data_IF_674674580734
#
_entry.id   IF_674674580734
#
_cell.length_a   1.000
_cell.length_b   1.000
_cell.length_c   1.000
_cell.angle_alpha   90.00
_cell.angle_beta   90.00
_cell.angle_gamma   90.00
#
_symmetry.space_group_name_H-M   'P 1'
#
loop_
_entity.id
_entity.type
_entity.pdbx_description
1 polymer ?
#
# COMPACT_ATOMS: atom_id res chain seq x y z
N UNK A 1 21.28 -57.44 9.04
CA UNK A 1 21.45 -59.09 9.47
C UNK A 1 19.74 -59.06 9.80
N UNK A 2 19.66 -60.49 9.10
CA UNK A 2 18.60 -61.06 9.27
C UNK A 2 17.46 -60.86 8.80
N UNK A 3 17.54 -61.46 7.32
CA UNK A 3 16.25 -62.60 6.59
C UNK A 3 15.63 -63.15 7.23
N UNK A 4 14.15 -63.25 7.12
CA UNK A 4 13.32 -64.10 7.21
C UNK A 4 12.44 -64.90 6.07
N UNK A 5 13.04 -65.99 5.15
CA UNK A 5 11.97 -66.42 4.16
C UNK A 5 10.94 -67.36 5.11
N UNK A 6 9.93 -67.49 4.55
CA UNK A 6 8.89 -68.67 4.79
C UNK A 6 7.93 -68.98 3.52
N UNK A 7 8.64 -69.83 3.34
CA UNK A 7 8.32 -71.01 1.84
C UNK A 7 7.21 -72.33 2.44
N UNK A 8 6.29 -72.74 1.85
CA UNK A 8 5.95 -74.02 1.86
C UNK A 8 4.28 -74.19 2.50
N UNK A 9 3.15 -74.78 1.97
CA UNK A 9 3.38 -76.03 1.35
C UNK A 9 1.79 -76.59 0.66
N UNK A 10 1.98 -76.94 -0.22
CA UNK A 10 0.72 -77.49 -1.16
C UNK A 10 0.68 -78.28 -0.46
N UNK A 11 -0.75 -78.73 -0.84
CA UNK A 11 -1.45 -80.59 -0.68
C UNK A 11 -3.22 -80.32 -0.74
N UNK A 12 -3.28 -80.15 -1.97
CA UNK A 12 -4.47 -81.63 -1.98
C UNK A 12 -5.86 -81.61 -2.38
N UNK A 13 -6.29 -81.53 -3.65
CA UNK A 13 -7.56 -81.93 -4.45
C UNK A 13 -8.73 -81.98 -3.50
N UNK A 14 -9.63 -81.44 -3.76
CA UNK A 14 -11.10 -81.68 -4.06
C UNK A 14 -11.82 -80.52 -4.99
N UNK A 15 -12.46 -81.05 -6.16
CA UNK A 15 -12.96 -80.58 -7.46
C UNK A 15 -14.44 -80.74 -7.14
N UNK A 16 -15.41 -79.71 -7.70
CA UNK A 16 -16.82 -79.97 -7.94
C UNK A 16 -17.94 -79.06 -7.37
N UNK A 17 -18.07 -78.36 -8.19
CA UNK A 17 -19.89 -78.05 -7.78
C UNK A 17 -19.48 -76.59 -6.82
N UNK A 18 -19.66 -75.63 -7.36
CA UNK A 18 -20.36 -74.06 -7.76
C UNK A 18 -20.34 -73.06 -8.41
N UNK A 19 -20.46 -73.55 -9.56
CA UNK A 19 -20.46 -72.30 -10.82
C UNK A 19 -21.73 -72.36 -11.15
N UNK A 20 -21.99 -70.81 -10.41
CA UNK A 20 -23.45 -70.97 -10.73
C UNK A 20 -24.02 -69.06 -10.20
N UNK A 21 -23.05 -68.60 -9.33
CA UNK A 21 -23.36 -67.52 -8.09
C UNK A 21 -22.50 -66.66 -8.26
N UNK A 22 -20.93 -66.69 -8.92
CA UNK A 22 -20.31 -65.61 -8.58
C UNK A 22 -20.57 -64.63 -9.80
N UNK A 23 -21.17 -65.16 -11.26
CA UNK A 23 -21.07 -64.15 -12.34
C UNK A 23 -22.42 -62.60 -12.02
N UNK A 24 -22.83 -63.09 -10.95
CA UNK A 24 -24.39 -61.78 -11.33
C UNK A 24 -23.48 -61.12 -10.13
N UNK A 25 -22.82 -60.96 -9.26
CA UNK A 25 -22.31 -59.96 -8.13
C UNK A 25 -20.82 -59.10 -8.67
N UNK A 26 -20.50 -59.36 -10.11
CA UNK A 26 -19.34 -58.54 -10.66
C UNK A 26 -19.79 -57.83 -11.63
N UNK A 27 -21.40 -57.67 -11.96
CA UNK A 27 -21.99 -56.52 -12.91
C UNK A 27 -22.41 -55.58 -12.10
N UNK A 28 -22.64 -55.40 -10.91
CA UNK A 28 -23.31 -54.44 -10.17
C UNK A 28 -22.09 -52.99 -9.36
N UNK A 29 -20.69 -53.77 -9.67
CA UNK A 29 -19.55 -52.70 -8.80
C UNK A 29 -18.94 -52.17 -9.90
N UNK A 30 -19.68 -51.83 -10.85
CA UNK A 30 -18.94 -50.78 -12.16
C UNK A 30 -19.63 -49.95 -12.79
N UNK A 31 -20.59 -49.49 -12.05
CA UNK A 31 -21.36 -48.22 -12.45
C UNK A 31 -21.27 -47.05 -10.90
N UNK A 32 -20.63 -46.81 -10.26
CA UNK A 32 -20.58 -45.83 -9.67
C UNK A 32 -20.12 -44.66 -10.10
N UNK A 33 -21.21 -43.63 -10.34
CA UNK A 33 -20.92 -42.52 -10.99
C UNK A 33 -18.92 -41.70 -10.19
N UNK A 34 -18.20 -42.12 -10.73
CA UNK A 34 -16.96 -40.75 -10.40
C UNK A 34 -17.85 -39.93 -9.95
N UNK A 35 -18.19 -39.56 -8.70
CA UNK A 35 -18.13 -38.16 -8.53
C UNK A 35 -16.69 -37.40 -8.75
N UNK A 36 -16.76 -36.63 -9.71
CA UNK A 36 -15.62 -35.66 -9.69
C UNK A 36 -15.81 -34.99 -8.87
N UNK A 37 -15.16 -35.31 -7.12
CA UNK A 37 -14.71 -34.68 -6.31
C UNK A 37 -14.07 -33.34 -7.06
N UNK A 38 -15.04 -31.94 -7.52
CA UNK A 38 -14.66 -31.17 -7.68
C UNK A 38 -13.74 -30.60 -7.08
N UNK A 39 -12.38 -30.48 -7.49
CA UNK A 39 -11.09 -30.08 -6.56
C UNK A 39 -11.18 -28.56 -6.60
N UNK A 40 -12.06 -27.75 -5.72
CA UNK A 40 -12.23 -26.84 -5.32
C UNK A 40 -10.73 -25.84 -4.96
N UNK A 41 -10.29 -25.56 -6.72
CA UNK A 41 -8.92 -25.08 -6.70
C UNK A 41 -9.19 -23.92 -6.09
N UNK A 42 -8.71 -23.25 -5.05
CA UNK A 42 -8.72 -22.26 -4.15
C UNK A 42 -8.25 -21.20 -5.51
N UNK A 43 -8.60 -20.01 -5.58
CA UNK A 43 -8.26 -19.24 -6.32
C UNK A 43 -7.32 -18.34 -5.55
N UNK A 44 -6.21 -17.73 -6.51
CA UNK A 44 -5.34 -17.06 -5.57
C UNK A 44 -4.96 -16.11 -6.75
N UNK A 45 -4.55 -14.64 -6.24
CA UNK A 45 -3.81 -13.19 -6.52
C UNK A 45 -2.86 -13.24 -5.54
N UNK A 46 -1.53 -12.31 -5.70
CA UNK A 46 -1.01 -11.21 -5.30
C UNK A 46 -0.87 -9.81 -5.13
N UNK A 47 -0.95 -9.68 -3.95
CA UNK A 47 -1.57 -7.76 -4.27
C UNK A 47 0.02 -7.29 -3.26
N UNK A 48 0.20 -6.48 -4.33
CA UNK A 48 2.06 -5.88 -4.17
C UNK A 48 1.78 -4.35 -3.55
N UNK A 49 2.22 -3.89 -2.37
CA UNK A 49 1.46 -2.70 -1.85
C UNK A 49 2.69 -1.89 -1.22
N UNK A 50 2.72 -0.72 -0.70
CA UNK A 50 3.59 -0.02 0.57
C UNK A 50 2.79 0.05 1.49
N UNK A 51 4.21 -0.14 2.38
CA UNK A 51 3.90 -0.45 3.90
C UNK A 51 2.42 0.17 4.99
N UNK A 52 2.43 1.57 4.38
CA UNK A 52 1.06 1.78 5.08
C UNK A 52 0.01 1.41 4.93
N UNK A 53 -0.52 0.84 3.46
CA UNK A 53 -1.70 0.27 3.01
C UNK A 53 -1.40 -1.30 3.58
N UNK A 54 -1.10 -1.83 4.78
CA UNK A 54 -0.67 -3.52 4.72
C UNK A 54 -1.99 -3.43 5.38
N UNK A 55 -2.82 -2.96 6.95
CA UNK A 55 -3.68 -3.07 7.29
C UNK A 55 -5.17 -2.66 6.91
N UNK A 56 -5.28 -2.00 5.96
CA UNK A 56 -6.43 -1.76 4.89
C UNK A 56 -6.43 -3.45 3.92
N UNK A 57 -5.69 -3.52 3.41
CA UNK A 57 -5.33 -4.63 2.07
C UNK A 57 -5.92 -5.55 3.03
N UNK A 58 -5.68 -6.11 4.24
CA UNK A 58 -5.49 -7.23 4.61
C UNK A 58 -7.65 -7.44 5.40
N UNK A 59 -7.83 -6.15 5.21
CA UNK A 59 -9.15 -6.09 6.32
C UNK A 59 -10.18 -6.92 4.42
N UNK A 60 -9.47 -5.49 3.51
CA UNK A 60 -10.30 -5.78 2.42
C UNK A 60 -10.26 -7.25 2.14
N UNK A 61 -9.37 -7.61 2.09
CA UNK A 61 -8.80 -9.17 1.53
C UNK A 61 -10.05 -10.16 2.06
N UNK A 62 -9.84 -9.71 3.44
CA UNK A 62 -10.89 -10.83 4.21
C UNK A 62 -12.65 -10.62 4.23
N UNK A 63 -12.88 -9.71 3.75
CA UNK A 63 -14.38 -9.02 3.16
C UNK A 63 -14.28 -9.32 2.22
N UNK A 64 -13.54 -9.13 1.03
CA UNK A 64 -14.06 -9.40 -0.46
C UNK A 64 -13.87 -11.47 -0.64
N UNK A 65 -12.88 -12.12 0.33
CA UNK A 65 -13.07 -13.58 0.60
C UNK A 65 -14.44 -14.04 0.59
N UNK A 66 -14.94 -13.38 1.96
CA UNK A 66 -16.46 -13.99 2.26
C UNK A 66 -17.42 -13.30 1.69
N UNK A 67 -17.68 -12.38 0.39
CA UNK A 67 -18.27 -11.66 -0.85
C UNK A 67 -18.22 -13.29 -2.02
N UNK A 68 -17.25 -13.53 -2.04
CA UNK A 68 -16.62 -14.16 -3.25
C UNK A 68 -17.25 -15.66 -2.53
N UNK A 69 -17.16 -16.11 -1.60
CA UNK A 69 -18.10 -17.42 -1.25
C UNK A 69 -18.95 -17.44 -0.87
N UNK A 70 -19.51 -16.07 -0.85
CA UNK A 70 -21.06 -16.09 -0.74
C UNK A 70 -21.89 -16.08 -2.24
N UNK A 71 -20.94 -15.18 -2.88
CA UNK A 71 -21.93 -15.32 -4.59
C UNK A 71 -21.29 -15.64 -5.72
N UNK A 72 -19.90 -16.41 -5.64
CA UNK A 72 -19.45 -16.85 -6.40
C UNK A 72 -19.35 -18.58 -5.85
N UNK A 73 -19.13 -19.22 -4.83
CA UNK A 73 -18.99 -19.85 -4.43
C UNK A 73 -17.45 -20.35 -4.43
N UNK A 74 -16.92 -21.38 -3.85
CA UNK A 74 -15.30 -21.48 -3.76
C UNK A 74 -14.66 -20.37 -3.02
N UNK A 75 -13.14 -20.97 -3.02
CA UNK A 75 -11.88 -20.07 -1.96
C UNK A 75 -11.56 -19.32 -2.81
N UNK A 76 -11.33 -17.68 -2.15
CA UNK A 76 -10.43 -17.10 -2.80
C UNK A 76 -9.27 -16.60 -2.14
N UNK A 77 -7.78 -16.76 -2.38
CA UNK A 77 -6.84 -16.29 -1.36
C UNK A 77 -5.88 -15.23 -2.27
N UNK A 78 -6.14 -13.69 -1.41
CA UNK A 78 -5.26 -12.90 -1.86
C UNK A 78 -4.19 -13.13 -0.57
N UNK A 79 -3.13 -12.91 -1.11
CA UNK A 79 -1.49 -12.93 -0.90
C UNK A 79 -0.95 -11.53 -1.22
N UNK A 80 -0.57 -11.54 0.29
CA UNK A 80 0.23 -9.57 0.00
C UNK A 80 1.96 -9.65 0.19
N UNK A 81 2.37 -8.49 -0.27
CA UNK A 81 4.01 -7.86 0.17
C UNK A 81 3.59 -6.74 0.39
N UNK A 82 4.26 -6.23 1.43
CA UNK A 82 4.21 -4.61 1.96
C UNK A 82 5.45 -4.44 2.08
N UNK A 83 6.17 -2.98 1.95
CA UNK A 83 7.49 -2.91 1.20
C UNK A 83 7.76 -1.11 1.34
N UNK A 84 8.61 -0.49 1.04
CA UNK A 84 8.91 0.98 0.60
C UNK A 84 8.47 0.69 -1.22
N UNK A 85 7.66 1.79 -1.51
CA UNK A 85 7.18 1.75 -2.37
C UNK A 85 7.64 1.58 -3.72
N UNK A 86 8.85 2.29 -3.79
CA UNK A 86 9.92 1.69 -5.19
C UNK A 86 10.93 0.67 -5.06
N UNK A 87 10.66 0.07 -3.75
CA UNK A 87 11.33 -1.27 -3.41
C UNK A 87 10.12 -2.34 -4.41
N UNK A 88 9.04 -2.16 -3.73
CA UNK A 88 8.04 -3.13 -4.43
C UNK A 88 8.08 -2.90 -5.73
N UNK A 89 8.08 -1.91 -6.43
CA UNK A 89 7.51 -1.73 -7.90
C UNK A 89 8.97 -2.22 -8.66
N UNK A 90 10.07 -1.93 -7.95
CA UNK A 90 11.45 -2.91 -8.75
C UNK A 90 10.47 -4.36 -8.51
N UNK A 91 10.31 -4.62 -6.97
CA UNK A 91 10.55 -6.21 -7.24
C UNK A 91 9.77 -6.55 -8.36
N UNK A 92 8.70 -6.50 -8.50
CA UNK A 92 7.72 -6.34 -9.66
C UNK A 92 8.46 -6.61 -10.86
N UNK A 93 8.93 -5.26 -11.51
CA UNK A 93 9.61 -5.22 -12.68
C UNK A 93 11.31 -6.26 -12.88
N UNK A 94 11.48 -6.64 -11.45
CA UNK A 94 12.83 -7.96 -11.83
C UNK A 94 11.49 -9.38 -11.08
N UNK A 95 10.43 -9.49 -11.57
CA UNK A 95 9.97 -10.60 -12.10
C UNK A 95 8.96 -10.94 -10.77
N UNK A 96 9.01 -10.29 -9.70
CA UNK A 96 7.76 -10.32 -8.72
C UNK A 96 6.78 -10.59 -9.65
N UNK A 97 5.38 -12.02 -9.33
CA UNK A 97 4.80 -12.29 -10.05
C UNK A 97 3.06 -11.53 -9.44
N UNK A 98 3.48 -10.22 -9.22
CA UNK A 98 2.17 -9.16 -8.93
C UNK A 98 0.88 -9.60 -9.68
N UNK A 99 -0.25 -9.88 -9.24
CA UNK A 99 -1.67 -9.91 -9.75
C UNK A 99 -2.14 -7.98 -10.05
N UNK A 100 -2.09 -7.58 -8.74
CA UNK A 100 -1.94 -5.95 -8.08
C UNK A 100 -1.08 -5.30 -7.80
N UNK A 101 -1.02 -3.81 -8.38
CA UNK A 101 -0.10 -2.87 -7.35
C UNK A 101 -0.75 -1.88 -7.18
N UNK A 102 -0.52 -1.83 -5.63
CA UNK A 102 -0.63 -0.04 -4.96
C UNK A 102 0.35 0.22 -4.67
N UNK A 103 0.47 1.54 -5.16
CA UNK A 103 1.54 2.56 -4.94
C UNK A 103 1.90 3.81 -3.62
N UNK A 104 2.76 4.38 -3.26
CA UNK A 104 2.36 5.62 -2.89
C UNK A 104 2.42 6.33 -4.07
N UNK A 105 3.17 6.37 -4.96
CA UNK A 105 3.63 7.53 -5.80
C UNK A 105 2.75 6.56 -7.60
N UNK A 106 2.45 7.77 -8.52
CA UNK A 106 2.32 7.41 -9.99
C UNK A 106 3.83 6.97 -10.47
N UNK A 107 5.02 7.84 -10.13
CA UNK A 107 6.08 7.28 -10.64
C UNK A 107 6.67 5.66 -10.48
N UNK A 108 6.23 5.55 -9.40
CA UNK A 108 6.51 3.65 -8.91
C UNK A 108 5.65 2.83 -9.51
N UNK A 109 4.40 3.42 -10.45
CA UNK A 109 3.55 2.62 -11.64
C UNK A 109 4.16 3.09 -12.89
N UNK A 110 4.94 3.94 -13.11
CA UNK A 110 5.85 4.37 -14.55
C UNK A 110 7.08 3.34 -14.07
N UNK A 111 7.67 3.00 -13.28
CA UNK A 111 8.46 1.73 -13.33
C UNK A 111 8.39 0.45 -13.44
N UNK A 112 7.43 -0.06 -13.26
CA UNK A 112 6.42 -1.21 -13.96
C UNK A 112 5.59 -1.35 -15.49
N UNK A 113 5.56 -0.19 -15.63
CA UNK A 113 5.00 0.56 -17.07
C UNK A 113 6.19 0.21 -18.19
N UNK A 114 7.12 1.10 -17.75
CA UNK A 114 8.78 0.88 -18.66
C UNK A 114 9.02 -0.79 -19.01
N UNK A 115 8.63 -1.95 -17.84
CA UNK A 115 9.20 -3.48 -18.54
C UNK A 115 7.52 -3.70 -19.03
N UNK A 116 6.60 -3.10 -19.66
CA UNK A 116 5.63 -3.29 -20.16
C UNK A 116 4.57 -4.54 -19.10
N UNK A 117 4.62 -4.40 -18.46
CA UNK A 117 3.58 -4.95 -17.27
C UNK A 117 2.21 -4.68 -17.21
N UNK A 118 1.79 -3.33 -17.76
CA UNK A 118 1.41 -2.66 -17.88
C UNK A 118 0.85 -2.64 -19.10
N UNK A 119 -0.41 -2.09 -19.29
CA UNK A 119 -1.42 -2.15 -20.97
C UNK A 119 -0.66 -0.50 -20.94
N UNK A 120 -0.67 -0.82 -22.66
CA UNK A 120 -0.54 0.74 -23.25
C UNK A 120 -1.96 1.90 -22.92
N UNK A 121 -2.46 2.84 -21.90
CA UNK A 121 -3.16 3.71 -21.71
C UNK A 121 -3.41 3.48 -20.34
N UNK A 122 -2.38 2.67 -19.45
CA UNK A 122 -2.71 2.78 -18.45
C UNK A 122 -2.54 3.26 -17.62
N UNK A 123 -2.27 4.81 -17.69
CA UNK A 123 -2.43 5.99 -16.68
C UNK A 123 -4.17 6.31 -16.84
N UNK A 124 -4.69 5.90 -17.62
CA UNK A 124 -6.79 6.66 -17.80
C UNK A 124 -7.11 4.76 -17.31
N UNK A 125 -6.68 4.21 -16.55
CA UNK A 125 -6.94 2.73 -15.43
C UNK A 125 -7.82 3.59 -14.33
N UNK A 126 -9.35 3.10 -14.00
CA UNK A 126 -10.13 3.63 -12.87
C UNK A 126 -9.08 3.99 -11.84
N UNK A 127 -8.48 2.60 -11.42
CA UNK A 127 -7.76 2.58 -10.10
C UNK A 127 -6.50 3.68 -10.14
N UNK A 128 -6.11 4.01 -11.44
CA UNK A 128 -4.89 5.32 -11.50
C UNK A 128 -5.35 7.00 -11.30
N UNK A 129 -6.49 6.86 -12.32
CA UNK A 129 -6.86 8.38 -12.73
C UNK A 129 -8.12 8.91 -11.42
N UNK A 130 -8.53 7.62 -10.26
CA UNK A 130 -9.48 7.52 -9.34
C UNK A 130 -9.16 6.61 -8.64
N UNK A 131 -8.21 6.80 -7.88
CA UNK A 131 -7.94 6.03 -6.78
C UNK A 131 -9.09 5.53 -5.69
N UNK A 132 -9.13 4.99 -5.46
CA UNK A 132 -10.63 4.28 -4.24
C UNK A 132 -10.12 4.90 -2.84
N UNK A 133 -8.72 4.92 -2.57
CA UNK A 133 -8.45 5.78 -1.35
C UNK A 133 -7.71 7.40 -1.57
N UNK A 134 -7.73 8.22 -0.90
CA UNK A 134 -6.89 9.16 -0.55
C UNK A 134 -6.40 9.28 0.86
N UNK A 135 -5.13 10.26 1.14
CA UNK A 135 -4.76 11.00 2.39
C UNK A 135 -4.19 12.21 1.93
N UNK A 136 -3.76 12.66 2.96
CA UNK A 136 -2.81 13.78 3.01
C UNK A 136 -1.77 13.79 3.92
N UNK A 137 -0.98 14.73 4.23
CA UNK A 137 0.06 14.83 5.27
C UNK A 137 -0.34 15.94 6.00
N UNK A 138 -0.24 15.34 7.42
CA UNK A 138 -0.59 15.79 8.69
C UNK A 138 1.01 15.90 9.84
N UNK A 139 0.16 16.40 10.69
CA UNK A 139 1.16 16.73 12.18
C UNK A 139 1.15 16.38 12.66
N UNK A 140 1.69 14.97 13.29
CA UNK A 140 1.60 13.92 14.42
C UNK A 140 2.53 14.92 15.85
N UNK A 141 1.97 15.23 16.87
CA UNK A 141 2.59 15.99 17.59
C UNK A 141 2.44 15.07 18.90
N UNK A 142 2.81 15.64 20.04
CA UNK A 142 2.82 15.34 21.49
C UNK A 142 1.80 15.92 21.63
N UNK A 143 1.04 15.14 23.21
CA UNK A 143 -0.42 15.13 23.76
C UNK A 143 -0.06 16.74 24.19
N UNK A 144 -1.47 17.76 23.95
CA UNK A 144 -1.29 18.95 24.27
C UNK A 144 -0.40 19.91 23.50
N UNK A 145 0.43 19.35 22.80
CA UNK A 145 1.06 20.08 21.99
C UNK A 145 1.96 20.97 22.28
N UNK A 146 2.86 20.69 22.96
CA UNK A 146 3.58 21.84 23.48
C UNK A 146 4.54 22.60 23.21
N UNK A 147 5.04 22.68 21.95
CA UNK A 147 5.55 23.66 20.77
C UNK A 147 4.43 24.19 20.40
N UNK A 148 3.26 24.30 20.65
CA UNK A 148 1.78 25.24 19.89
C UNK A 148 1.87 24.92 17.99
N UNK A 149 2.50 23.85 17.68
CA UNK A 149 2.64 23.53 16.55
C UNK A 149 0.89 23.85 15.45
N UNK A 150 0.87 24.82 14.52
CA UNK A 150 -0.04 24.94 13.89
C UNK A 150 -0.34 24.92 12.35
N UNK A 151 0.50 25.49 11.93
CA UNK A 151 1.07 25.46 10.62
C UNK A 151 2.53 25.19 10.10
N UNK A 152 2.42 24.93 8.28
CA UNK A 152 4.51 24.90 8.17
C UNK A 152 4.89 25.88 9.22
N UNK A 153 4.61 27.01 9.01
CA UNK A 153 5.36 28.36 9.25
C UNK A 153 6.03 27.57 10.24
N UNK A 154 5.65 26.78 11.41
CA UNK A 154 6.06 26.95 12.74
C UNK A 154 7.02 25.94 12.74
N UNK A 155 6.93 24.90 12.03
CA UNK A 155 8.02 23.71 11.20
C UNK A 155 9.28 25.03 11.47
N UNK A 156 9.21 26.05 10.38
CA UNK A 156 10.27 26.38 10.13
C UNK A 156 10.79 27.70 11.34
N UNK A 157 10.98 27.24 12.60
CA UNK A 157 10.93 28.10 13.34
C UNK A 157 12.61 27.40 14.08
N UNK A 158 13.51 27.98 14.37
CA UNK A 158 14.47 27.25 15.33
C UNK A 158 14.24 26.35 16.60
N UNK A 159 15.17 25.40 16.57
CA UNK A 159 15.04 24.25 17.84
C UNK A 159 14.08 23.99 17.57
N UNK A 160 13.19 23.13 16.63
CA UNK A 160 11.61 22.66 16.06
C UNK A 160 12.17 21.14 16.10
N UNK A 161 12.49 20.23 16.62
CA UNK A 161 12.58 18.95 16.53
C UNK A 161 11.42 18.08 14.92
N UNK A 162 12.30 18.13 14.25
CA UNK A 162 11.28 17.31 13.01
C UNK A 162 11.69 16.21 12.83
N UNK A 163 10.79 14.98 12.83
CA UNK A 163 11.05 14.11 12.00
C UNK A 163 10.24 13.99 10.79
N UNK A 164 11.28 13.40 9.59
CA UNK A 164 10.35 12.79 8.68
C UNK A 164 11.26 11.84 7.50
N UNK A 165 10.78 11.44 7.05
CA UNK A 165 11.36 10.52 5.94
C UNK A 165 12.46 10.78 4.93
N UNK A 166 13.52 10.04 4.39
CA UNK A 166 14.40 10.91 3.53
C UNK A 166 13.74 10.48 2.39
N UNK A 167 13.33 12.09 1.65
CA UNK A 167 12.44 12.13 0.14
C UNK A 167 13.51 11.36 -0.54
N UNK A 168 14.52 11.03 -0.88
CA UNK A 168 15.63 10.09 -1.76
C UNK A 168 14.37 8.91 -2.13
N UNK A 169 14.46 7.91 -0.89
CA UNK A 169 14.31 6.61 -0.54
C UNK A 169 12.73 6.44 -0.02
N UNK A 170 12.16 7.51 0.46
CA UNK A 170 10.66 7.51 0.98
C UNK A 170 9.45 7.98 0.28
N UNK A 171 8.32 7.47 -0.31
CA UNK A 171 7.50 8.43 -0.97
C UNK A 171 6.85 9.34 0.08
N UNK A 172 6.37 8.86 1.15
CA UNK A 172 6.23 9.86 2.22
C UNK A 172 7.22 11.27 1.99
N UNK A 173 8.46 10.70 2.60
CA UNK A 173 9.34 11.73 2.86
C UNK A 173 9.00 12.74 1.35
N UNK A 174 8.96 12.04 -0.20
CA UNK A 174 8.79 13.16 -1.06
C UNK A 174 7.72 13.91 -1.30
N UNK A 175 6.33 13.45 -0.77
CA UNK A 175 4.97 13.81 -0.38
C UNK A 175 5.20 15.42 0.62
N UNK A 176 5.70 14.91 2.20
CA UNK A 176 6.11 15.48 2.97
C UNK A 176 6.98 17.23 2.28
N UNK A 177 8.33 16.64 1.99
CA UNK A 177 8.72 17.90 0.80
C UNK A 177 8.09 19.08 -0.05
N UNK A 178 7.27 18.16 -0.90
CA UNK A 178 6.21 18.73 -1.78
C UNK A 178 5.05 19.45 -1.26
N UNK A 179 4.38 18.74 -0.28
CA UNK A 179 3.69 19.54 0.78
C UNK A 179 4.23 21.07 1.43
N UNK A 180 5.03 21.06 1.73
CA UNK A 180 5.69 22.45 2.22
C UNK A 180 5.97 23.04 0.94
N UNK A 181 6.53 23.06 0.17
CA UNK A 181 6.99 23.56 -1.34
C UNK A 181 5.43 24.22 -2.01
N UNK A 182 4.25 23.37 -1.85
CA UNK A 182 3.04 23.79 -2.68
C UNK A 182 2.54 24.89 -1.38
N UNK A 183 3.18 24.62 0.24
CA UNK A 183 1.97 25.63 1.07
C UNK A 183 2.61 26.81 0.38
N UNK A 184 4.07 26.95 0.62
CA UNK A 184 4.73 28.66 -0.32
C UNK A 184 4.21 28.81 -1.57
N UNK A 185 4.03 28.15 -2.33
CA UNK A 185 3.67 28.48 -4.21
C UNK A 185 2.13 28.54 -3.77
N UNK A 186 0.98 28.45 -2.97
CA UNK A 186 -0.46 28.44 -2.44
C UNK A 186 -0.54 29.45 -1.73
N UNK A 187 0.75 29.97 -0.92
CA UNK A 187 0.56 31.63 -0.31
C UNK A 187 0.92 32.76 -1.52
N UNK A 188 1.85 32.20 -2.78
CA UNK A 188 1.99 33.35 -3.84
C UNK A 188 3.50 33.83 -3.22
N UNK A 189 4.50 32.73 -2.77
CA UNK A 189 5.82 32.89 -2.55
C UNK A 189 6.29 32.28 -3.86
N UNK A 190 7.58 33.09 -4.45
CA UNK A 190 8.29 32.57 -5.19
C UNK A 190 9.07 30.71 -4.95
N UNK A 191 9.39 30.41 -6.22
CA UNK A 191 10.07 29.09 -5.74
C UNK A 191 11.74 29.68 -4.83
N UNK A 192 12.82 30.94 -5.14
CA UNK A 192 13.55 31.02 -4.24
C UNK A 192 13.19 31.09 -2.55
N UNK A 193 11.76 31.70 -2.42
CA UNK A 193 11.66 31.67 -0.85
C UNK A 193 11.03 30.11 -0.80
N UNK A 194 10.67 29.65 -1.18
CA UNK A 194 10.24 28.23 -0.94
C UNK A 194 11.38 27.47 -0.83
N UNK A 195 12.15 27.41 -1.55
CA UNK A 195 13.91 26.57 -1.36
C UNK A 195 14.17 27.17 -0.07
N UNK A 196 13.91 28.69 0.36
CA UNK A 196 14.53 28.92 1.70
C UNK A 196 13.68 28.59 2.83
N UNK A 197 12.48 28.50 2.77
CA UNK A 197 11.62 27.69 3.41
C UNK A 197 11.82 26.58 4.22
N UNK A 198 12.01 25.75 3.08
CA UNK A 198 12.41 24.19 2.78
C UNK A 198 13.96 23.90 4.06
N UNK A 199 14.91 25.05 3.65
CA UNK A 199 16.14 24.90 4.11
C UNK A 199 15.61 24.81 5.65
N UNK A 200 14.88 25.88 6.08
CA UNK A 200 14.75 26.26 7.68
C UNK A 200 14.15 24.97 8.18
N UNK A 201 12.91 24.34 7.53
CA UNK A 201 12.30 23.02 7.79
C UNK A 201 13.52 22.03 7.63
N UNK A 202 14.40 21.54 7.37
CA UNK A 202 15.30 20.83 6.81
C UNK A 202 16.37 20.75 7.90
N UNK A 203 17.01 21.89 8.10
CA UNK A 203 17.45 22.19 9.55
C UNK A 203 17.27 21.86 10.72
N UNK A 204 16.04 21.78 10.83
CA UNK A 204 15.46 21.33 12.42
C UNK A 204 15.18 19.61 12.08
N UNK A 205 15.36 18.97 11.17
CA UNK A 205 15.16 17.36 10.76
C UNK A 205 16.30 16.84 11.46
N UNK A 206 16.69 16.39 13.08
CA UNK A 206 17.96 15.76 13.45
C UNK A 206 18.14 14.11 12.78
N UNK A 207 17.24 13.74 11.97
CA UNK A 207 17.30 12.44 11.62
C UNK A 207 16.19 12.12 10.32
N UNK A 208 16.55 11.63 9.52
CA UNK A 208 15.95 11.53 8.00
C UNK A 208 15.63 9.43 8.11
N UNK A 209 14.85 9.12 8.70
CA UNK A 209 14.63 7.71 8.69
C UNK A 209 14.36 7.50 7.17
N UNK A 210 14.64 5.60 7.18
CA UNK A 210 14.50 5.06 5.38
C UNK A 210 12.31 5.09 5.15
N UNK A 211 12.09 5.11 6.36
CA UNK A 211 10.79 4.80 5.76
C UNK A 211 9.86 5.66 6.62
N UNK A 212 8.27 5.61 6.62
CA UNK A 212 7.33 6.59 7.36
C UNK A 212 7.17 5.72 8.83
N UNK A 213 7.48 4.32 8.59
CA UNK A 213 7.26 3.44 10.09
C UNK A 213 8.45 3.50 10.81
N UNK A 214 9.87 4.16 10.16
CA UNK A 214 11.04 4.07 10.91
C UNK A 214 10.83 5.37 11.75
N UNK A 215 10.32 6.33 10.60
CA UNK A 215 10.03 7.85 11.29
C UNK A 215 9.38 7.83 12.90
N UNK A 216 7.80 6.49 12.96
CA UNK A 216 7.40 6.66 13.71
C UNK A 216 7.90 5.95 15.05
N UNK A 217 8.66 5.31 14.54
CA UNK A 217 9.31 4.58 15.96
C UNK A 217 10.50 5.11 16.63
N UNK A 218 10.97 5.95 15.41
CA UNK A 218 12.33 7.66 15.70
C UNK A 218 11.29 8.70 16.79
N UNK A 219 10.21 8.51 16.12
CA UNK A 219 9.03 9.84 17.13
C UNK A 219 8.34 9.25 18.48
N UNK A 220 8.06 7.99 18.24
CA UNK A 220 6.97 7.86 19.05
C UNK A 220 7.86 6.78 20.30
N UNK A 221 8.48 5.69 19.87
CA UNK A 221 9.07 5.04 20.65
C UNK A 221 10.39 5.23 21.13
N UNK A 222 11.27 5.97 20.35
CA UNK A 222 12.70 6.35 21.07
C UNK A 222 12.13 8.21 21.65
N UNK A 223 11.60 8.63 21.13
CA UNK A 223 10.55 10.05 21.68
C UNK A 223 11.58 11.44 21.75
N UNK A 224 12.30 11.00 20.04
CA UNK A 224 13.15 12.10 19.54
C UNK A 224 12.08 12.85 18.77
N UNK A 225 12.56 13.80 18.88
CA UNK A 225 11.59 15.53 18.02
C UNK A 225 10.33 15.64 18.85
N UNK A 226 9.58 16.86 18.56
CA UNK A 226 8.71 17.31 18.46
C UNK A 226 7.61 17.15 17.69
N UNK A 227 7.82 17.05 16.43
CA UNK A 227 6.70 16.80 15.15
C UNK A 227 7.50 15.89 14.35
N UNK A 228 5.90 14.87 14.37
CA UNK A 228 6.38 13.78 13.11
C UNK A 228 5.66 14.30 12.03
N UNK A 229 6.28 14.49 10.36
CA UNK A 229 5.35 14.52 9.44
C UNK A 229 5.17 12.95 8.73
N UNK A 230 3.66 12.87 8.72
CA UNK A 230 3.17 11.84 8.62
C UNK A 230 1.99 11.99 7.54
N UNK A 231 1.42 10.75 6.61
CA UNK A 231 0.47 10.56 6.23
C UNK A 231 -0.99 10.51 7.25
N UNK A 232 -2.12 10.82 6.87
CA UNK A 232 -2.76 11.24 7.60
C UNK A 232 -3.33 9.47 8.10
N UNK A 233 -3.70 8.86 7.17
CA UNK A 233 -3.40 7.23 7.57
C UNK A 233 -2.97 6.74 8.70
N UNK A 234 -1.66 7.37 8.88
CA UNK A 234 -0.55 6.72 9.67
C UNK A 234 -0.80 7.12 11.07
N UNK A 235 -1.14 8.81 10.97
CA UNK A 235 -1.44 9.47 12.16
C UNK A 235 -2.03 9.15 13.01
N UNK A 236 -3.53 8.94 12.47
CA UNK A 236 -4.55 8.10 12.76
C UNK A 236 -4.34 6.83 13.52
N UNK A 237 -3.91 5.67 12.84
CA UNK A 237 -3.26 4.55 13.67
C UNK A 237 -2.10 4.88 14.83
N UNK A 238 -1.72 5.82 14.78
CA UNK A 238 -0.12 6.39 15.74
C UNK A 238 -1.28 6.60 16.73
N UNK A 239 -2.17 7.33 16.54
CA UNK A 239 -3.18 8.20 17.70
C UNK A 239 -3.59 6.93 18.63
N UNK A 240 -4.00 6.35 17.76
CA UNK A 240 -5.10 4.96 18.37
C UNK A 240 -4.36 3.94 19.21
N UNK A 241 -3.14 4.16 18.97
CA UNK A 241 -2.23 2.88 19.74
C UNK A 241 -1.59 3.82 20.88
N UNK A 242 -1.24 5.26 20.92
CA UNK A 242 -0.89 5.87 21.25
C UNK A 242 -1.52 6.35 23.08
N UNK A 243 -2.63 5.68 23.32
CA UNK A 243 -3.09 5.77 24.39
C UNK A 243 -3.05 7.12 24.88
N UNK A 244 -3.59 8.24 23.55
CA UNK A 244 -3.80 9.65 24.08
C UNK A 244 -2.54 10.51 24.40
N UNK A 245 -1.15 9.41 24.67
CA UNK A 245 0.05 10.26 24.47
C UNK A 245 0.52 11.03 22.80
N UNK A 246 0.31 10.94 21.68
CA UNK A 246 -0.26 11.87 20.72
C UNK A 246 -1.51 12.63 19.78
N UNK A 247 -1.33 13.73 19.31
CA UNK A 247 -2.43 14.61 18.66
C UNK A 247 -1.97 14.51 17.44
N UNK A 248 -3.12 14.86 16.92
CA UNK A 248 -2.63 15.12 15.20
C UNK A 248 -3.40 16.57 15.08
N UNK A 249 -2.36 17.16 14.40
CA UNK A 249 -2.41 19.09 14.12
C UNK A 249 -2.62 18.54 12.89
N UNK A 250 -3.90 19.27 12.21
CA UNK A 250 -4.34 19.35 10.51
C UNK A 250 -3.38 20.59 9.99
N UNK A 251 -2.58 20.55 9.59
CA UNK A 251 -2.26 22.39 8.52
C UNK A 251 -2.96 22.83 7.84
N UNK A 252 -3.37 23.85 7.59
CA UNK A 252 -4.08 24.71 6.41
C UNK A 252 -4.32 24.09 5.50
N UNK A 253 -2.65 23.39 4.71
CA UNK A 253 -3.01 22.73 3.92
C UNK A 253 -2.16 21.53 2.93
N UNK A 254 -2.32 20.49 2.04
CA UNK A 254 -1.39 19.64 2.34
C UNK A 254 -1.76 19.31 0.52
N UNK A 255 -0.60 18.69 -0.14
CA UNK A 255 -0.76 18.06 -1.68
C UNK A 255 -1.68 17.04 -1.02
N UNK A 256 -2.77 16.67 -2.59
CA UNK A 256 -3.44 15.05 -2.23
C UNK A 256 -2.50 14.22 -2.57
N UNK A 257 -3.08 13.74 -1.58
CA UNK A 257 -2.27 12.12 -1.89
C UNK A 257 -3.50 11.04 -2.51
N UNK A 258 -3.24 10.38 -3.79
CA UNK A 258 -4.53 9.67 -4.48
C UNK A 258 -3.11 8.77 -5.13
N UNK A 259 -2.58 7.89 -3.78
CA UNK A 259 -2.22 6.37 -4.30
C UNK A 259 -3.07 5.32 -5.32
N UNK A 260 -2.31 5.33 -6.67
CA UNK A 260 -2.52 4.46 -7.42
C UNK A 260 -2.86 3.00 -7.34
N UNK A 261 -3.56 2.32 -7.75
CA UNK A 261 -3.56 0.61 -7.57
C UNK A 261 -4.13 0.33 -8.98
N UNK A 262 -3.80 -0.64 -9.45
CA UNK A 262 -3.58 -0.78 -11.01
C UNK A 262 -3.66 -2.50 -10.96
N UNK A 263 -3.66 -3.33 -12.33
CA UNK A 263 -3.67 -4.93 -12.89
C UNK A 263 -2.60 -4.63 -13.20
N UNK A 264 -1.77 -5.64 -12.49
CA UNK A 264 -0.28 -6.34 -13.35
C UNK A 264 -0.89 -6.82 -14.51
N UNK A 265 -1.16 -6.65 -15.59
CA UNK A 265 -1.78 -6.96 -16.78
C UNK A 265 -0.58 -8.23 -17.56
N UNK A 266 0.61 -7.95 -17.95
CA UNK A 266 0.90 -9.00 -18.26
C UNK A 266 1.26 -10.31 -16.70
N UNK A 267 1.20 -9.90 -16.11
CA UNK A 267 0.96 -11.20 -15.13
C UNK A 267 -0.25 -11.72 -14.85
N UNK A 268 -1.13 -10.99 -14.67
CA UNK A 268 -2.56 -11.33 -14.82
C UNK A 268 -2.81 -12.07 -15.75
N UNK A 269 -2.15 -12.01 -17.53
CA UNK A 269 -2.60 -12.76 -18.46
C UNK A 269 -1.65 -13.73 -18.41
N UNK A 270 -0.59 -13.93 -18.35
CA UNK A 270 0.22 -15.07 -18.11
C UNK A 270 -0.28 -16.32 -17.21
N UNK A 271 -0.97 -15.54 -15.93
CA UNK A 271 -1.68 -17.01 -14.89
C UNK A 271 -2.76 -16.74 -14.89
N UNK A 272 -3.90 -16.02 -16.05
CA UNK A 272 -5.42 -16.59 -16.51
C UNK A 272 -5.99 -16.18 -14.94
N UNK A 273 -5.68 -15.31 -14.25
CA UNK A 273 -6.08 -14.51 -12.99
C UNK A 273 -6.88 -13.19 -13.25
N UNK A 274 -7.00 -12.60 -14.87
CA UNK A 274 -7.43 -11.62 -15.08
C UNK A 274 -9.06 -10.98 -14.69
N UNK A 275 -9.73 -12.06 -14.99
CA UNK A 275 -11.31 -11.62 -14.48
C UNK A 275 -11.30 -11.17 -13.29
N UNK A 276 -10.48 -12.59 -12.18
CA UNK A 276 -10.45 -12.56 -10.58
C UNK A 276 -10.05 -10.80 -9.97
N UNK A 277 -9.05 -10.32 -10.66
CA UNK A 277 -8.18 -9.62 -10.42
C UNK A 277 -8.91 -8.38 -11.01
N UNK A 278 -10.13 -8.09 -12.03
CA UNK A 278 -10.80 -7.11 -12.41
C UNK A 278 -12.20 -7.04 -11.20
N UNK A 279 -12.75 -8.11 -10.70
CA UNK A 279 -13.15 -8.63 -9.69
C UNK A 279 -13.00 -7.95 -8.11
N UNK A 280 -11.78 -8.11 -7.82
CA UNK A 280 -11.17 -7.91 -6.91
C UNK A 280 -10.93 -5.86 -6.94
N UNK A 281 -10.21 -5.84 -7.88
CA UNK A 281 -10.11 -4.22 -7.95
C UNK A 281 -11.08 -3.12 -8.17
N UNK A 282 -12.57 -3.83 -8.46
CA UNK A 282 -13.76 -3.27 -8.43
C UNK A 282 -14.57 -3.04 -7.23
N UNK A 283 -14.18 -4.29 -6.22
CA UNK A 283 -14.74 -4.25 -4.58
C UNK A 283 -13.87 -3.61 -3.84
N UNK A 284 -12.82 -2.82 -4.15
CA UNK A 284 -12.32 -1.45 -3.66
C UNK A 284 -13.35 -0.31 -3.95
N UNK A 285 -14.26 -0.47 -4.56
CA UNK A 285 -14.94 0.91 -4.96
C UNK A 285 -16.45 0.70 -4.47
N UNK A 286 -16.69 -0.40 -3.73
CA UNK A 286 -17.87 -1.18 -3.25
C UNK A 286 -18.05 -0.32 -1.65
N UNK A 287 -19.23 -0.30 -1.57
CA UNK A 287 -19.87 0.45 0.25
C UNK A 287 -19.60 -0.33 1.16
N UNK A 288 -19.06 -1.64 0.96
CA UNK A 288 -18.30 -2.12 1.88
C UNK A 288 -17.08 -1.89 2.07
N UNK A 289 -15.99 -1.99 0.89
CA UNK A 289 -14.88 -1.67 0.88
C UNK A 289 -14.23 -0.28 1.04
N UNK A 290 -14.95 0.75 0.71
CA UNK A 290 -15.04 2.25 1.29
C UNK A 290 -14.83 2.76 2.74
N UNK A 291 -15.87 1.66 3.48
CA UNK A 291 -16.39 1.80 4.76
C UNK A 291 -15.02 1.25 5.73
N UNK A 292 -14.61 0.35 5.06
CA UNK A 292 -13.16 -0.35 5.38
C UNK A 292 -11.93 0.72 5.12
N UNK A 293 -11.81 1.57 4.01
CA UNK A 293 -10.58 2.00 3.85
C UNK A 293 -11.00 3.35 4.79
N UNK A 294 -12.21 4.04 4.78
CA UNK A 294 -12.05 4.86 5.79
C UNK A 294 -11.83 4.47 7.54
N UNK A 295 -12.67 3.87 7.90
CA UNK A 295 -11.97 2.99 8.99
C UNK A 295 -10.49 2.98 9.16
N UNK A 296 -9.79 2.32 8.76
CA UNK A 296 -8.96 2.44 8.52
C UNK A 296 -7.71 3.54 8.14
N UNK A 297 -8.56 4.87 7.87
CA UNK A 297 -7.55 6.34 8.20
C UNK A 297 -7.73 6.83 6.97
N UNK A 298 -7.88 5.86 5.72
CA UNK A 298 -7.93 6.35 4.68
C UNK A 298 -8.82 7.47 3.90
N UNK A 299 -9.16 8.84 3.21
CA UNK A 299 -10.47 9.27 2.64
C UNK A 299 -11.47 8.42 1.42
N UNK A 300 -12.16 7.83 1.69
CA UNK A 300 -12.79 7.00 0.93
C UNK A 300 -13.17 7.95 -0.53
N UNK A 301 -13.00 7.17 -1.48
CA UNK A 301 -13.17 8.20 -2.92
C UNK A 301 -14.85 8.26 -2.91
N UNK A 302 -15.38 7.21 -2.48
CA UNK A 302 -17.32 7.00 -2.46
C UNK A 302 -17.68 8.78 -1.48
N UNK A 303 -18.43 9.40 -2.14
CA UNK A 303 -18.40 10.70 -1.07
C UNK A 303 -19.77 10.87 -0.18
N UNK A 304 -20.36 9.18 -0.59
CA UNK A 304 -21.63 9.40 0.77
C UNK A 304 -20.81 8.21 2.14
N UNK A 305 -19.79 7.83 1.46
CA UNK A 305 -19.20 7.23 2.82
C UNK A 305 -18.34 8.73 3.31
N UNK A 306 -17.78 9.13 2.57
CA UNK A 306 -16.75 9.89 2.92
C UNK A 306 -17.46 11.31 4.18
N UNK A 307 -18.65 11.36 3.80
CA UNK A 307 -19.81 12.22 4.60
C UNK A 307 -20.10 11.30 6.19
N UNK A 308 -20.11 10.00 5.92
CA UNK A 308 -20.54 8.92 7.16
C UNK A 308 -19.12 9.19 8.11
N UNK A 309 -18.36 9.32 7.11
CA UNK A 309 -17.18 9.67 8.47
C UNK A 309 -16.38 10.99 8.25
N UNK A 310 -16.91 12.15 8.13
CA UNK A 310 -16.73 13.20 7.75
C UNK A 310 -16.05 13.91 9.21
N UNK A 311 -16.40 13.22 10.35
CA UNK A 311 -15.73 13.74 11.87
C UNK A 311 -14.53 13.38 12.28
N UNK A 312 -13.93 11.93 11.17
CA UNK A 312 -12.53 11.45 11.23
C UNK A 312 -11.97 12.12 10.37
N UNK A 313 -11.95 12.88 9.17
CA UNK A 313 -11.18 13.81 8.33
C UNK A 313 -11.44 15.32 8.45
N UNK A 314 -11.41 16.10 9.10
CA UNK A 314 -11.25 17.41 9.47
C UNK A 314 -11.37 17.87 8.03
N UNK A 315 -11.88 19.49 7.68
CA UNK A 315 -11.71 19.74 6.07
C UNK A 315 -10.11 20.39 6.73
N UNK A 316 -9.61 20.27 5.12
CA UNK A 316 -8.10 20.87 5.07
C UNK A 316 -7.85 21.26 3.62
N UNK A 317 -7.29 21.97 3.35
CA UNK A 317 -6.77 22.19 1.75
C UNK A 317 -6.37 21.74 1.12
N UNK A 318 -6.72 20.51 0.29
CA UNK A 318 -5.96 19.71 -0.70
C UNK A 318 -5.55 20.63 -2.17
N UNK A 319 -4.26 20.62 -2.48
CA UNK A 319 -3.71 21.16 -3.22
C UNK A 319 -3.39 20.22 -4.93
N UNK A 320 -3.88 20.34 -5.71
CA UNK A 320 -2.93 18.72 -6.92
C UNK A 320 -1.20 19.42 -6.95
N UNK A 321 -1.06 17.81 -7.60
CA UNK A 321 0.04 18.22 -8.06
C UNK A 321 0.66 19.22 -8.83
N UNK A 322 -0.21 20.01 -10.05
CA UNK A 322 0.01 21.15 -10.41
C UNK A 322 0.06 22.39 -10.14
N UNK A 323 0.40 22.49 -8.73
CA UNK A 323 0.50 23.38 -8.21
C UNK A 323 1.90 23.05 -7.84
N UNK A 324 2.93 22.17 -8.04
CA UNK A 324 4.41 21.89 -7.97
C UNK A 324 5.21 21.73 -9.35
N UNK A 325 4.35 20.80 -10.15
CA UNK A 325 5.02 20.55 -11.32
C UNK A 325 3.58 20.36 -12.36
N UNK A 326 4.07 19.85 -13.67
CA UNK A 326 3.04 19.63 -14.68
C UNK A 326 3.09 18.16 -14.90
N UNK A 327 3.82 17.54 -14.30
CA UNK A 327 3.84 16.10 -14.00
C UNK A 327 4.76 15.35 -13.00
N UNK A 328 4.24 14.10 -12.34
CA UNK A 328 5.21 13.30 -11.62
C UNK A 328 6.74 12.98 -12.06
N UNK A 329 6.67 13.00 -13.60
CA UNK A 329 7.96 12.55 -14.17
C UNK A 329 8.87 13.87 -14.09
N UNK A 330 8.49 15.23 -14.27
CA UNK A 330 8.99 15.93 -14.00
C UNK A 330 9.27 16.65 -12.90
N UNK A 331 8.61 16.48 -11.40
CA UNK A 331 8.72 16.58 -10.42
C UNK A 331 9.64 15.78 -9.58
N UNK A 332 9.63 14.36 -9.79
CA UNK A 332 10.53 13.30 -9.40
C UNK A 332 12.01 13.83 -10.60
N UNK A 333 11.82 14.21 -11.78
CA UNK A 333 13.40 14.67 -11.56
C UNK A 333 13.75 16.06 -11.37
N UNK A 334 13.09 17.10 -11.07
CA UNK A 334 13.65 18.72 -11.21
C UNK A 334 13.91 18.71 -9.17
N UNK A 335 12.52 17.72 -8.35
CA UNK A 335 12.98 17.76 -7.50
C UNK A 335 13.40 16.81 -6.48
N UNK A 336 13.56 15.32 -7.12
CA UNK A 336 14.70 14.42 -6.76
C UNK A 336 15.25 13.49 -7.73
N UNK A 337 15.34 13.97 -8.71
CA UNK A 337 16.74 13.65 -9.45
C UNK A 337 18.14 14.38 -8.63
N UNK A 338 19.57 13.56 -9.52
CA UNK A 338 20.57 14.20 -9.44
C UNK A 338 20.67 16.03 -9.52
N UNK A 339 21.21 16.04 -8.44
CA UNK A 339 21.26 17.80 -8.16
C UNK A 339 19.61 18.54 -8.56
N UNK A 340 18.53 17.58 -8.19
CA UNK A 340 17.66 18.29 -7.60
C UNK A 340 17.01 19.30 -6.50
N UNK A 341 16.28 19.68 -6.60
CA UNK A 341 15.96 20.77 -5.74
C UNK A 341 16.36 20.48 -3.98
N UNK A 342 15.95 19.09 -4.16
CA UNK A 342 16.23 18.53 -2.65
C UNK A 342 17.71 18.68 -2.12
N UNK A 343 18.71 17.96 -2.86
CA UNK A 343 19.88 18.35 -3.11
C UNK A 343 20.60 19.71 -2.78
N UNK A 344 20.15 20.19 -3.56
CA UNK A 344 20.16 21.78 -3.55
C UNK A 344 19.94 22.42 -2.15
N UNK A 345 19.07 22.45 -1.94
CA UNK A 345 18.37 22.91 -0.38
C UNK A 345 19.64 21.95 0.71
N UNK A 346 20.37 20.87 0.96
CA UNK A 346 21.39 20.07 1.51
C UNK A 346 22.32 20.81 1.33
N UNK A 347 22.86 20.83 0.00
CA UNK A 347 24.00 21.52 -0.21
C UNK A 347 24.12 22.80 0.84
N UNK A 348 22.83 24.31 0.40
CA UNK A 348 22.75 24.95 1.39
C UNK A 348 23.10 24.61 2.95
N UNK A 349 22.36 23.92 3.19
CA UNK A 349 22.56 23.87 4.95
C UNK A 349 23.81 23.45 4.91
N UNK A 350 24.83 22.26 4.43
CA UNK A 350 26.35 21.81 4.66
C UNK A 350 26.88 22.82 4.76
N UNK A 351 26.59 23.66 3.97
CA UNK A 351 27.79 25.21 3.74
C UNK A 351 27.33 26.09 4.80
N UNK A 352 26.71 26.15 4.87
CA UNK A 352 26.14 27.34 6.58
C UNK A 352 26.53 26.59 7.70
N UNK A 353 26.79 25.15 7.95
CA UNK A 353 27.03 24.37 8.88
C UNK A 353 28.65 24.69 9.16
N UNK A 354 29.33 24.87 8.49
CA UNK A 354 31.02 25.34 8.16
C UNK A 354 31.62 26.42 8.33
N UNK A 355 30.08 27.62 8.20
CA UNK A 355 30.82 28.68 8.50
C UNK A 355 30.99 28.77 10.49
#
# INVERSE_FOLDING_TARGET
MKRFNFEFLFSGTNAAFFGGFVAFSLLFLAIQPIQKRAVSTTLELLHVSFDPTREVIHEINEAFALDWQKFKGGKVQIFQSHGGSGSQARSIADGLPADIASFALFTDMEAIAKKKLLHSGWEKMKGVVSPPWGTAIVFLVRKGNPKKIMDWNDLAQPGMGIITPNPKISGNGRLVFLSAWGYMLEKGHSDSEAREFLKKIYKNVPVMDGSARASQVTFFQKKIGDVQLSFESEALMAVQESEGQLEIVYPSMSIKVDPPIAIVDANVDSKGTRDLAEIYLNFYYGTEAQRIIAKNGYRPSDPSIAKEFESKFPPMKLFELSVVGNSWAEVQSGFFGEDGIFDQVFKAIRNEGKR
#
